data_IF_917171487989
#
_entry.id   IF_917171487989
#
_cell.length_a   1.000
_cell.length_b   1.000
_cell.length_c   1.000
_cell.angle_alpha   90.00
_cell.angle_beta   90.00
_cell.angle_gamma   90.00
#
_symmetry.space_group_name_H-M   'P 1'
#
loop_
_entity.id
_entity.type
_entity.pdbx_description
1 polymer ?
#
# COMPACT_ATOMS: atom_id res chain seq x y z
N UNK A 1 21.25 -7.65 49.18
CA UNK A 1 19.86 -7.00 48.41
C UNK A 1 21.03 -6.65 47.52
N UNK A 2 21.09 -6.60 46.19
CA UNK A 2 21.30 -5.88 45.09
C UNK A 2 20.85 -4.59 45.21
N UNK A 3 21.69 -3.07 45.08
CA UNK A 3 21.35 -2.14 44.97
C UNK A 3 20.59 -1.48 43.82
N UNK A 4 19.35 -0.03 43.67
CA UNK A 4 18.97 -0.46 42.48
C UNK A 4 19.91 0.60 41.75
N UNK A 5 19.90 0.68 40.47
CA UNK A 5 20.44 0.90 39.54
C UNK A 5 20.31 2.73 39.91
N UNK A 6 21.72 3.44 39.41
CA UNK A 6 21.88 4.63 39.45
C UNK A 6 20.64 4.96 39.01
N UNK A 7 19.70 6.38 39.34
CA UNK A 7 19.17 6.95 38.06
C UNK A 7 20.07 7.30 37.21
N UNK A 8 20.64 6.98 36.36
CA UNK A 8 20.85 7.53 34.77
C UNK A 8 20.23 8.04 34.17
N UNK A 9 20.67 9.78 34.58
CA UNK A 9 20.25 10.91 33.84
C UNK A 9 19.71 11.03 32.30
N UNK A 10 19.04 10.22 32.36
CA UNK A 10 18.18 10.21 30.83
C UNK A 10 18.82 11.46 30.37
N UNK A 11 19.44 11.20 28.70
CA UNK A 11 20.03 12.36 28.16
C UNK A 11 19.53 12.83 26.54
N UNK A 12 20.08 13.93 26.19
CA UNK A 12 19.05 13.78 24.57
C UNK A 12 19.57 12.88 23.90
N UNK A 13 20.54 11.96 24.01
CA UNK A 13 21.59 10.60 23.33
C UNK A 13 20.82 9.48 23.46
N UNK A 14 19.95 9.25 24.22
CA UNK A 14 18.73 8.29 24.81
C UNK A 14 17.79 8.34 23.79
N UNK A 15 17.13 9.61 23.46
CA UNK A 15 15.98 9.87 22.83
C UNK A 15 16.73 9.35 21.04
N UNK A 16 17.77 9.17 20.64
CA UNK A 16 18.12 9.44 19.16
C UNK A 16 17.62 7.81 18.81
N UNK A 17 16.58 7.91 17.72
CA UNK A 17 16.29 6.88 16.73
C UNK A 17 14.73 6.75 16.66
N UNK A 18 14.27 7.04 17.89
CA UNK A 18 12.85 7.50 18.28
C UNK A 18 12.09 8.11 17.67
N UNK A 19 11.02 7.66 16.90
CA UNK A 19 10.00 8.36 15.82
C UNK A 19 9.05 8.88 17.06
N UNK A 20 8.39 10.46 15.97
CA UNK A 20 7.67 11.20 16.79
C UNK A 20 6.50 11.50 15.93
N UNK A 21 5.34 11.03 16.68
CA UNK A 21 3.92 10.45 15.27
C UNK A 21 3.46 12.12 15.66
N UNK A 22 4.08 13.05 14.98
CA UNK A 22 3.33 14.30 14.82
C UNK A 22 4.13 15.21 13.75
N UNK A 23 3.71 16.13 12.83
CA UNK A 23 4.26 17.16 12.16
C UNK A 23 5.17 18.52 12.78
N UNK A 24 6.64 18.38 12.21
CA UNK A 24 7.28 19.59 12.47
C UNK A 24 6.88 20.82 12.92
N UNK A 25 6.54 20.93 12.26
CA UNK A 25 5.22 22.13 11.99
C UNK A 25 4.45 23.17 13.16
N UNK A 26 4.08 21.89 13.76
CA UNK A 26 2.97 21.67 15.29
C UNK A 26 3.48 21.92 16.61
N UNK A 27 4.60 22.29 16.11
CA UNK A 27 5.73 22.53 17.26
C UNK A 27 6.09 24.02 17.32
N UNK A 28 5.54 25.05 18.25
CA UNK A 28 5.78 26.08 18.21
C UNK A 28 7.00 26.34 18.93
N UNK A 29 7.76 27.51 18.28
CA UNK A 29 8.67 27.88 19.00
C UNK A 29 8.71 28.41 20.14
N UNK A 30 8.96 28.01 21.57
CA UNK A 30 9.07 28.90 22.59
C UNK A 30 7.65 28.16 23.60
N UNK A 31 7.27 27.25 22.48
CA UNK A 31 6.36 25.91 23.66
C UNK A 31 6.59 25.23 24.05
N UNK A 32 6.88 24.55 25.23
CA UNK A 32 7.69 23.50 25.36
C UNK A 32 6.52 22.28 25.96
N UNK A 33 6.40 21.30 25.38
CA UNK A 33 5.09 19.93 25.03
C UNK A 33 5.93 19.02 25.57
N UNK A 34 5.65 18.27 26.35
CA UNK A 34 5.68 16.90 26.75
C UNK A 34 5.28 15.92 26.35
N UNK A 35 6.03 15.28 25.65
CA UNK A 35 5.65 13.95 24.78
C UNK A 35 5.99 12.28 25.46
N UNK A 36 5.20 11.67 25.31
CA UNK A 36 4.72 10.81 26.19
C UNK A 36 4.67 9.10 25.21
N UNK A 37 5.52 8.03 25.82
CA UNK A 37 5.21 6.31 24.87
C UNK A 37 3.93 6.31 24.32
N UNK A 38 3.42 5.87 23.46
CA UNK A 38 2.58 5.23 22.52
C UNK A 38 2.60 4.24 23.34
N UNK A 39 1.38 4.08 23.69
CA UNK A 39 0.81 2.45 23.81
C UNK A 39 1.00 1.47 22.65
N UNK A 40 1.66 0.52 23.54
CA UNK A 40 1.59 -0.91 22.27
C UNK A 40 1.54 -2.20 23.35
N UNK A 41 1.43 -3.18 22.53
CA UNK A 41 1.08 -4.70 22.62
C UNK A 41 2.72 -5.20 22.91
N UNK A 42 3.24 -5.49 24.14
CA UNK A 42 4.55 -6.00 24.82
C UNK A 42 4.87 -7.13 23.54
N UNK A 43 4.16 -7.83 22.94
CA UNK A 43 4.33 -8.78 21.55
C UNK A 43 4.65 -8.24 20.06
N UNK A 44 3.98 -6.80 20.14
CA UNK A 44 4.65 -6.18 19.06
C UNK A 44 5.57 -5.62 18.53
N UNK A 45 6.63 -6.15 17.47
CA UNK A 45 8.12 -5.94 17.66
C UNK A 45 7.61 -4.62 16.31
N UNK A 46 7.08 -3.29 17.01
CA UNK A 46 6.88 -2.24 16.18
C UNK A 46 8.20 -1.03 17.17
N UNK A 47 8.67 -0.08 16.52
CA UNK A 47 9.78 0.62 16.82
C UNK A 47 8.76 1.85 17.74
N UNK A 48 9.30 1.97 18.72
CA UNK A 48 8.83 2.77 19.82
C UNK A 48 8.54 4.22 19.42
N UNK A 49 7.24 5.11 19.54
CA UNK A 49 6.83 6.36 19.12
C UNK A 49 6.28 7.45 20.17
N UNK A 50 6.82 8.54 20.00
CA UNK A 50 6.74 9.47 21.18
C UNK A 50 5.53 10.19 20.79
N UNK A 51 4.45 10.31 21.66
CA UNK A 51 3.31 11.08 21.52
C UNK A 51 2.64 12.38 22.19
N UNK A 52 2.09 13.04 21.90
CA UNK A 52 1.66 13.96 23.14
C UNK A 52 0.47 13.99 22.97
N UNK A 53 -0.43 13.48 24.10
CA UNK A 53 -2.31 13.31 23.97
C UNK A 53 -2.72 13.88 23.79
N UNK A 54 -2.53 14.97 24.03
CA UNK A 54 -3.25 16.72 23.65
C UNK A 54 -3.52 16.90 21.97
N UNK A 55 -2.34 16.72 21.68
CA UNK A 55 -2.18 16.72 20.22
C UNK A 55 -2.70 15.82 19.78
N UNK A 56 -2.38 14.47 19.64
CA UNK A 56 -3.58 13.72 19.52
C UNK A 56 -4.98 13.69 19.32
N UNK A 57 -5.34 14.07 20.36
CA UNK A 57 -7.04 14.23 20.48
C UNK A 57 -7.14 15.91 19.79
N UNK A 58 -6.33 17.00 19.50
CA UNK A 58 -6.41 17.95 18.86
C UNK A 58 -6.69 17.20 17.14
N UNK A 59 -6.02 16.37 16.55
CA UNK A 59 -5.70 16.07 15.52
C UNK A 59 -6.74 14.79 15.05
N UNK A 60 -7.29 13.69 15.80
CA UNK A 60 -8.46 13.38 15.81
C UNK A 60 -9.46 13.94 15.77
N UNK A 61 -9.48 15.33 16.59
CA UNK A 61 -11.13 15.67 16.29
C UNK A 61 -11.08 16.98 15.26
N UNK A 62 -10.15 17.05 14.47
CA UNK A 62 -9.75 17.55 13.35
C UNK A 62 -10.17 16.71 11.93
N UNK A 63 -9.87 15.46 12.04
CA UNK A 63 -10.02 14.56 11.34
C UNK A 63 -12.10 14.10 11.47
N UNK A 64 -12.20 13.78 12.24
CA UNK A 64 -13.95 13.32 12.67
C UNK A 64 -14.72 14.51 12.55
N UNK A 65 -13.92 16.00 12.44
CA UNK A 65 -14.91 17.26 11.50
C UNK A 65 -14.81 17.04 9.92
N UNK A 66 -13.64 17.16 9.43
CA UNK A 66 -13.59 16.77 7.84
C UNK A 66 -14.37 15.38 7.73
N UNK A 67 -13.95 14.19 8.23
CA UNK A 67 -15.13 13.22 7.53
C UNK A 67 -16.66 13.22 8.26
N UNK A 68 -17.22 14.77 8.88
CA UNK A 68 -18.37 14.50 9.21
C UNK A 68 -19.06 16.06 7.94
N UNK A 69 -18.21 17.15 7.30
CA UNK A 69 -17.99 17.78 6.31
C UNK A 69 -18.38 16.98 5.23
N UNK A 70 -17.82 15.70 4.82
CA UNK A 70 -17.29 14.94 3.43
C UNK A 70 -18.57 13.92 3.33
N UNK A 71 -19.29 13.73 4.35
CA UNK A 71 -20.42 12.90 4.29
C UNK A 71 -21.56 14.14 4.30
N UNK A 72 -21.96 13.02 3.00
CA UNK A 72 -23.29 13.74 2.15
C UNK A 72 -24.36 13.40 3.09
N UNK A 73 -25.08 14.78 2.74
CA UNK A 73 -26.82 14.41 3.65
C UNK A 73 -27.01 13.41 2.98
N UNK A 74 -28.18 12.22 4.12
CA UNK A 74 -28.56 11.17 3.37
C UNK A 74 -30.23 11.76 2.87
N UNK A 75 -30.03 11.65 1.67
CA UNK A 75 -31.50 11.69 1.17
C UNK A 75 -31.64 10.49 -0.08
N UNK A 76 -32.85 10.09 0.94
CA UNK A 76 -33.17 8.35 0.53
C UNK A 76 -33.83 8.55 -1.38
N UNK A 77 -34.03 9.99 -1.95
CA UNK A 77 -34.36 9.96 -3.24
C UNK A 77 -33.81 11.20 -3.99
N UNK A 78 -32.24 11.59 -3.87
CA UNK A 78 -31.90 11.94 -5.04
C UNK A 78 -31.73 11.19 -5.84
N UNK A 79 -32.61 11.78 -7.19
CA UNK A 79 -32.23 11.58 -7.99
C UNK A 79 -30.45 11.94 -8.87
N UNK A 80 -29.51 11.57 -8.93
CA UNK A 80 -28.46 11.71 -9.55
C UNK A 80 -28.91 12.08 -10.43
N UNK A 81 -28.58 13.69 -10.95
CA UNK A 81 -28.94 14.27 -12.07
C UNK A 81 -27.54 14.17 -12.93
N UNK A 82 -27.97 13.41 -13.73
CA UNK A 82 -26.75 13.18 -15.01
C UNK A 82 -26.13 14.25 -15.52
N UNK A 83 -27.04 15.40 -15.58
CA UNK A 83 -26.50 16.69 -15.77
C UNK A 83 -25.12 17.39 -15.75
N UNK A 84 -24.91 17.07 -14.46
CA UNK A 84 -23.66 17.84 -13.58
C UNK A 84 -22.59 16.73 -14.03
N UNK A 85 -22.52 15.34 -14.54
CA UNK A 85 -21.76 14.38 -14.74
C UNK A 85 -20.85 14.80 -16.19
N UNK A 86 -20.85 16.18 -16.68
CA UNK A 86 -20.31 16.77 -17.54
C UNK A 86 -18.36 16.64 -17.56
N UNK A 87 -17.95 15.78 -16.61
CA UNK A 87 -16.22 15.97 -16.69
C UNK A 87 -15.53 14.47 -17.01
N UNK A 88 -15.57 13.79 -18.10
CA UNK A 88 -14.79 12.93 -18.70
C UNK A 88 -14.92 11.26 -18.12
N UNK A 89 -14.02 10.39 -18.62
CA UNK A 89 -13.59 9.08 -17.88
C UNK A 89 -13.15 9.62 -16.39
N UNK A 90 -13.71 9.46 -15.07
CA UNK A 90 -13.29 9.47 -14.25
C UNK A 90 -12.49 8.31 -13.90
N UNK A 91 -11.10 8.39 -13.02
CA UNK A 91 -10.58 7.12 -13.11
C UNK A 91 -11.13 6.27 -12.03
N UNK A 92 -10.80 4.86 -11.80
CA UNK A 92 -11.64 4.23 -11.06
C UNK A 92 -10.56 4.97 -9.84
N UNK A 93 -11.47 5.70 -8.74
CA UNK A 93 -10.85 6.26 -7.49
C UNK A 93 -11.41 4.98 -6.50
N UNK A 94 -10.92 4.29 -5.83
CA UNK A 94 -11.07 3.39 -5.20
C UNK A 94 -12.43 3.99 -4.19
N UNK A 95 -13.03 3.57 -3.95
CA UNK A 95 -14.53 4.15 -2.44
C UNK A 95 -13.84 4.22 -1.68
N UNK A 96 -14.13 5.66 -0.86
CA UNK A 96 -13.34 6.11 0.50
C UNK A 96 -13.48 4.64 1.62
N UNK A 97 -14.27 4.06 1.62
CA UNK A 97 -14.26 2.71 2.08
C UNK A 97 -13.08 1.54 2.09
N UNK A 98 -12.43 2.07 0.66
CA UNK A 98 -11.20 0.98 0.44
C UNK A 98 -9.98 2.11 0.53
N UNK A 99 -10.11 3.16 0.32
CA UNK A 99 -8.71 4.18 0.34
C UNK A 99 -8.03 3.57 1.88
N UNK A 100 -6.92 3.14 1.57
CA UNK A 100 -5.69 3.16 2.69
C UNK A 100 -6.20 4.09 3.89
N UNK A 101 -6.17 4.55 4.82
CA UNK A 101 -6.37 5.37 6.62
C UNK A 101 -5.31 6.38 6.01
N UNK A 102 -5.46 7.25 6.12
CA UNK A 102 -4.73 8.48 6.05
C UNK A 102 -3.72 7.97 7.17
N UNK A 103 -2.33 8.33 6.74
CA UNK A 103 -0.82 8.12 8.12
C UNK A 103 -0.72 9.05 8.62
N UNK A 104 -0.72 9.48 9.78
CA UNK A 104 -0.67 10.35 10.48
C UNK A 104 1.06 10.78 10.13
N UNK A 105 1.39 12.23 9.80
CA UNK A 105 2.83 12.59 9.87
C UNK A 105 3.45 12.25 10.93
N UNK A 106 4.98 11.73 10.70
CA UNK A 106 5.89 10.99 11.74
C UNK A 106 7.13 11.23 11.36
N UNK A 107 8.16 11.78 12.47
CA UNK A 107 9.74 11.86 12.19
C UNK A 107 10.74 11.13 13.06
N UNK A 108 12.14 11.33 12.57
CA UNK A 108 13.14 10.80 13.25
C UNK A 108 13.71 11.50 14.16
N UNK A 109 14.42 11.19 15.27
CA UNK A 109 14.80 12.13 16.52
C UNK A 109 16.59 11.59 15.76
N UNK A 110 17.36 12.87 15.75
CA UNK A 110 18.02 12.95 15.29
C UNK A 110 19.52 12.41 16.47
N UNK A 111 20.86 12.74 16.41
CA UNK A 111 21.78 12.25 17.52
C UNK A 111 21.90 13.37 17.89
N UNK A 112 21.24 13.83 19.07
CA UNK A 112 20.93 14.69 20.05
C UNK A 112 19.91 15.30 20.35
N UNK A 113 18.69 14.79 19.98
CA UNK A 113 17.06 14.68 20.77
C UNK A 113 16.30 15.90 19.24
N UNK A 114 16.92 16.17 18.25
CA UNK A 114 16.64 17.79 18.19
C UNK A 114 15.36 16.78 16.57
N UNK A 115 15.04 17.51 16.03
CA UNK A 115 14.03 17.39 14.79
C UNK A 115 15.27 17.58 13.84
N UNK A 116 15.06 16.63 12.46
CA UNK A 116 15.98 16.81 11.50
C UNK A 116 15.60 18.61 10.93
N UNK A 117 16.81 19.18 11.22
CA UNK A 117 16.87 20.28 10.63
C UNK A 117 17.01 20.54 9.16
N UNK A 118 15.66 20.72 8.33
CA UNK A 118 15.83 21.12 6.76
C UNK A 118 15.02 19.44 5.77
N UNK A 119 14.50 18.57 6.41
CA UNK A 119 13.78 17.65 5.66
C UNK A 119 12.23 18.17 6.01
N UNK A 120 11.54 18.07 4.57
CA UNK A 120 10.09 18.03 4.50
C UNK A 120 9.93 16.63 4.93
N UNK A 121 8.57 16.82 5.42
CA UNK A 121 7.81 15.02 6.07
C UNK A 121 8.22 14.13 5.26
N UNK A 122 9.51 13.27 6.24
CA UNK A 122 10.41 12.21 5.50
C UNK A 122 8.75 11.05 5.91
N UNK A 123 8.14 10.83 4.87
CA UNK A 123 7.92 9.62 4.19
C UNK A 123 8.85 8.90 3.59
N UNK A 124 8.66 7.47 3.89
CA UNK A 124 9.65 6.22 3.71
C UNK A 124 9.81 6.71 2.46
N UNK A 125 11.44 6.73 1.82
CA UNK A 125 11.88 7.24 0.61
C UNK A 125 11.52 5.85 -0.36
N UNK A 126 10.46 5.15 0.13
CA UNK A 126 10.33 3.75 -0.33
C UNK A 126 8.66 4.19 -0.69
N UNK A 127 7.93 4.69 -0.97
CA UNK A 127 6.64 4.94 -1.27
C UNK A 127 6.76 5.87 -2.49
N UNK A 128 7.88 5.77 -3.06
CA UNK A 128 8.21 6.60 -4.98
C UNK A 128 7.06 6.06 -5.51
N UNK A 129 5.82 6.53 -6.11
CA UNK A 129 5.21 5.94 -6.98
C UNK A 129 5.93 5.71 -8.62
N UNK A 130 5.61 4.34 -8.47
CA UNK A 130 6.43 3.89 -9.65
C UNK A 130 6.67 5.28 -11.09
N UNK A 131 7.58 5.45 -11.22
CA UNK A 131 7.81 6.00 -12.39
C UNK A 131 6.87 6.25 -13.85
N UNK A 132 5.49 6.64 -13.60
CA UNK A 132 4.87 6.48 -14.85
C UNK A 132 5.31 6.58 -16.25
N UNK A 133 4.63 5.86 -17.20
CA UNK A 133 5.43 5.85 -18.57
C UNK A 133 5.64 7.10 -18.75
N UNK A 134 7.29 7.08 -19.20
CA UNK A 134 7.70 8.56 -19.80
C UNK A 134 6.90 9.21 -20.75
N UNK A 135 7.00 10.84 -20.44
CA UNK A 135 5.93 10.91 -21.71
C UNK A 135 6.24 10.77 -23.20
N UNK A 136 5.56 10.06 -23.79
CA UNK A 136 5.94 9.60 -25.10
C UNK A 136 4.99 11.04 -26.06
N UNK A 137 5.81 11.52 -26.77
CA UNK A 137 5.20 12.72 -27.79
C UNK A 137 4.43 11.71 -28.57
N UNK A 138 3.23 12.21 -29.01
CA UNK A 138 2.28 11.39 -29.60
C UNK A 138 2.56 12.26 -31.19
N UNK A 139 3.46 11.68 -31.71
CA UNK A 139 3.16 12.02 -33.10
C UNK A 139 2.88 11.17 -33.90
N UNK A 140 1.45 11.64 -34.30
CA UNK A 140 1.19 10.71 -35.16
C UNK A 140 1.86 11.10 -36.87
N UNK A 141 1.85 9.41 -37.48
CA UNK A 141 1.70 9.86 -38.88
C UNK A 141 0.91 10.31 -39.41
N UNK A 142 1.35 11.06 -41.00
CA UNK A 142 -0.04 12.09 -41.79
C UNK A 142 -0.61 10.48 -41.90
N UNK A 143 -1.90 11.60 -42.46
CA UNK A 143 -3.29 10.46 -42.56
C UNK A 143 -2.97 9.98 -43.64
N UNK A 144 -2.90 9.04 -43.94
CA UNK A 144 -3.15 8.39 -45.39
C UNK A 144 -4.45 7.80 -45.31
N UNK A 145 -5.02 7.71 -47.11
CA UNK A 145 -5.86 7.07 -47.39
C UNK A 145 -6.02 5.77 -47.20
N UNK A 146 -7.07 4.78 -46.37
CA UNK A 146 -6.61 3.58 -46.68
C UNK A 146 -7.15 2.82 -47.37
N UNK A 147 -6.15 2.02 -48.00
CA UNK A 147 -6.52 1.38 -49.47
C UNK A 147 -7.34 0.17 -48.96
N UNK A 148 -8.30 -0.57 -49.94
CA UNK A 148 -9.22 -1.18 -50.11
C UNK A 148 -8.68 -2.90 -49.85
N UNK A 149 -7.45 -2.49 -50.52
CA UNK A 149 -6.50 -3.94 -50.68
C UNK A 149 -5.22 -3.70 -50.17
N UNK A 150 -4.88 -4.72 -49.67
CA UNK A 150 -3.50 -5.23 -48.74
C UNK A 150 -2.36 -5.65 -50.25
N UNK A 151 -1.29 -4.81 -49.85
CA UNK A 151 -0.41 -4.97 -50.88
C UNK A 151 0.56 -6.56 -50.65
N UNK A 152 1.12 -6.81 -52.03
CA UNK A 152 1.60 -8.23 -51.69
C UNK A 152 3.17 -8.30 -51.00
N UNK A 153 3.47 -6.89 -50.56
CA UNK A 153 4.96 -6.84 -49.42
C UNK A 153 4.17 -6.83 -48.17
N UNK A 154 3.06 -6.10 -47.75
CA UNK A 154 2.34 -6.73 -46.54
C UNK A 154 1.70 -7.76 -46.09
N UNK A 155 1.13 -8.42 -46.88
CA UNK A 155 0.26 -10.17 -46.82
C UNK A 155 1.83 -10.86 -46.24
N UNK A 156 2.93 -10.48 -46.75
CA UNK A 156 4.34 -11.51 -46.28
C UNK A 156 4.28 -11.38 -44.87
N UNK A 157 3.52 -10.13 -44.12
CA UNK A 157 4.39 -9.80 -42.96
C UNK A 157 3.52 -10.75 -41.95
N UNK A 158 2.29 -10.95 -42.32
CA UNK A 158 1.08 -11.93 -41.61
C UNK A 158 2.07 -13.50 -41.50
N UNK A 159 2.84 -13.42 -40.49
CA UNK A 159 2.84 -14.40 -39.97
C UNK A 159 2.71 -15.04 -38.75
N UNK A 160 1.94 -16.04 -38.85
CA UNK A 160 0.76 -16.61 -37.54
C UNK A 160 1.99 -16.68 -36.31
N UNK A 161 1.83 -15.75 -35.41
CA UNK A 161 2.92 -15.73 -34.15
C UNK A 161 2.60 -17.47 -33.36
N UNK A 162 3.68 -17.83 -33.56
CA UNK A 162 3.45 -19.66 -32.50
C UNK A 162 3.58 -19.29 -30.76
N UNK A 163 2.41 -19.22 -30.10
CA UNK A 163 2.37 -19.15 -28.90
C UNK A 163 3.55 -20.18 -28.21
N UNK A 164 4.30 -18.90 -27.47
CA UNK A 164 5.82 -19.56 -26.58
C UNK A 164 5.18 -19.81 -25.37
N UNK A 165 5.55 -21.41 -25.15
CA UNK A 165 5.60 -21.95 -23.98
C UNK A 165 6.44 -21.45 -22.98
N UNK A 166 5.83 -21.54 -21.61
CA UNK A 166 6.77 -20.85 -20.84
C UNK A 166 7.14 -22.09 -19.90
N UNK A 167 8.68 -22.19 -20.42
CA UNK A 167 9.51 -23.31 -19.62
C UNK A 167 9.53 -22.91 -17.64
N UNK A 168 8.24 -23.31 -16.68
CA UNK A 168 9.18 -23.03 -15.62
C UNK A 168 10.25 -23.93 -15.15
N UNK A 169 11.14 -22.92 -15.32
CA UNK A 169 12.49 -24.05 -14.42
C UNK A 169 12.22 -24.10 -12.71
N UNK A 170 11.71 -25.71 -12.52
CA UNK A 170 11.48 -25.93 -11.21
C UNK A 170 13.55 -26.14 -10.80
N UNK A 171 13.73 -25.13 -9.81
CA UNK A 171 14.99 -25.35 -9.10
C UNK A 171 15.58 -26.32 -8.50
N UNK A 172 16.34 -27.29 -8.64
CA UNK A 172 16.76 -28.22 -8.31
C UNK A 172 16.17 -28.09 -6.20
N UNK A 173 15.74 -28.13 -5.51
CA UNK A 173 15.42 -28.16 -4.05
C UNK A 173 16.99 -28.97 -3.28
N UNK A 174 17.67 -28.61 -2.54
CA UNK A 174 18.86 -28.55 -2.33
C UNK A 174 18.48 -29.56 -0.99
N UNK A 175 19.12 -30.49 -0.84
CA UNK A 175 18.94 -31.05 1.02
C UNK A 175 19.31 -30.20 1.88
N UNK A 176 19.78 -29.23 2.16
CA UNK A 176 19.93 -28.04 3.02
C UNK A 176 18.57 -27.12 2.64
N UNK A 177 17.64 -27.10 1.85
CA UNK A 177 16.35 -26.14 1.72
C UNK A 177 15.17 -27.55 2.94
N UNK A 178 15.83 -28.50 3.04
CA UNK A 178 14.54 -29.58 3.80
C UNK A 178 14.86 -29.19 5.44
N UNK A 179 14.41 -28.19 5.56
CA UNK A 179 14.03 -27.91 7.42
C UNK A 179 13.28 -29.11 7.83
N UNK A 180 13.46 -29.71 8.59
CA UNK A 180 12.78 -31.03 9.33
C UNK A 180 11.72 -30.10 10.07
N UNK A 181 10.31 -30.60 9.34
CA UNK A 181 9.48 -30.08 9.91
C UNK A 181 9.25 -31.32 10.81
N UNK A 182 8.62 -30.34 12.28
CA UNK A 182 8.72 -30.65 13.79
C UNK A 182 7.51 -32.11 13.63
N UNK A 183 7.79 -33.46 14.41
CA UNK A 183 7.04 -34.19 14.21
C UNK A 183 6.10 -33.75 14.91
N UNK A 184 4.95 -33.49 14.32
CA UNK A 184 3.07 -33.06 14.96
C UNK A 184 2.47 -32.51 13.66
N UNK A 185 2.85 -32.17 12.50
CA UNK A 185 1.86 -31.11 11.61
C UNK A 185 1.72 -31.97 10.40
N UNK A 186 1.31 -33.14 10.48
CA UNK A 186 0.94 -34.33 10.06
C UNK A 186 -0.77 -34.46 10.15
N UNK A 187 -1.90 -34.09 10.55
CA UNK A 187 -3.26 -33.76 10.47
C UNK A 187 -3.79 -32.83 9.58
N UNK A 188 -3.52 -32.88 8.25
CA UNK A 188 -3.48 -31.83 7.46
C UNK A 188 -3.76 -32.53 5.58
N UNK A 189 -5.56 -33.37 5.88
CA UNK A 189 -5.84 -33.99 4.28
C UNK A 189 -5.80 -32.85 3.38
N UNK A 190 -4.35 -33.03 2.48
CA UNK A 190 -4.63 -31.86 1.56
C UNK A 190 -5.26 -32.55 0.48
N UNK A 191 -6.38 -32.81 0.58
CA UNK A 191 -7.61 -33.31 -0.81
C UNK A 191 -7.14 -32.92 -2.27
N UNK A 192 -7.22 -34.74 -2.16
CA UNK A 192 -6.33 -34.91 -3.78
C UNK A 192 -7.89 -34.22 -4.98
N UNK A 193 -7.38 -33.49 -5.45
CA UNK A 193 -8.12 -32.90 -6.39
C UNK A 193 -7.56 -33.65 -7.74
N UNK A 194 -7.22 -34.73 -7.79
CA UNK A 194 -6.81 -35.07 -9.27
C UNK A 194 -8.00 -35.70 -10.31
N UNK A 195 -8.49 -35.38 -11.27
CA UNK A 195 -9.71 -35.54 -11.94
C UNK A 195 -10.53 -34.48 -12.52
N UNK A 196 -9.40 -34.42 -13.44
CA UNK A 196 -9.77 -33.94 -15.36
C UNK A 196 -9.13 -34.80 -16.43
N UNK A 197 -9.77 -35.73 -16.70
CA UNK A 197 -9.45 -36.70 -17.64
C UNK A 197 -10.65 -37.71 -17.88
N UNK A 198 -11.82 -37.13 -18.77
CA UNK A 198 -12.72 -38.08 -18.91
C UNK A 198 -14.24 -37.27 -19.87
N UNK A 199 -13.78 -37.50 -21.30
CA UNK A 199 -14.82 -37.54 -22.09
C UNK A 199 -15.46 -38.71 -21.95
N UNK A 200 -16.58 -38.85 -21.76
CA UNK A 200 -18.06 -39.77 -23.05
C UNK A 200 -19.32 -39.72 -22.51
N UNK A 201 -19.78 -39.17 -23.24
CA UNK A 201 -21.29 -38.99 -22.96
C UNK A 201 -22.21 -39.81 -22.52
N UNK A 202 -23.33 -39.63 -21.92
CA UNK A 202 -24.87 -40.58 -22.28
C UNK A 202 -25.98 -39.44 -21.68
N UNK A 203 -26.76 -39.07 -22.54
CA UNK A 203 -28.11 -39.15 -22.28
C UNK A 203 -29.06 -38.38 -20.76
N UNK A 204 -29.64 -37.80 -21.04
CA UNK A 204 -30.08 -37.63 -19.56
C UNK A 204 -31.53 -36.44 -19.93
N UNK A 205 -32.22 -36.89 -20.30
CA UNK A 205 -33.99 -35.91 -20.83
C UNK A 205 -34.30 -35.21 -19.33
N UNK A 206 -34.81 -34.19 -18.57
CA UNK A 206 -35.40 -33.89 -17.77
C UNK A 206 -36.35 -33.06 -18.23
N UNK A 207 -37.78 -33.32 -17.80
CA UNK A 207 -38.72 -32.49 -18.10
C UNK A 207 -38.58 -31.70 -16.55
#
# INVERSE_FOLDING_TARGET
VPLPPSQDLYSSRDLQGLTVEHDVETFREGETLVLTLKDKGVLEEAEDVLVNVTLVAQEQAKQNLELRQKKPQYVPYEEEDPATATQGPQPKVLLPKYSAPPQRPSFRLGPGGGAPAGGGPGGDPQAGTPPGPAPQSLQLPPLRLAPEYLTPEEMVTFRKTRRRVKRLRRKPLKADDLLPMAPGDTQGDFGSRWGWGGLRGAHGCWE
#
